data_IF_770604881535
#
_entry.id   IF_770604881535
#
_cell.length_a   1.000
_cell.length_b   1.000
_cell.length_c   1.000
_cell.angle_alpha   90.00
_cell.angle_beta   90.00
_cell.angle_gamma   90.00
#
_symmetry.space_group_name_H-M   'P 1'
#
loop_
_entity.id
_entity.type
_entity.pdbx_description
1 polymer ?
#
# COMPACT_ATOMS: atom_id res chain seq x y z
N UNK A 1 7.66 -13.11 -4.20
CA UNK A 1 6.80 -12.19 -3.07
C UNK A 1 6.28 -13.37 -2.51
N UNK A 2 6.08 -13.85 -1.01
CA UNK A 2 5.59 -15.11 -0.31
C UNK A 2 4.00 -14.32 -0.31
N UNK A 3 3.30 -15.80 -1.16
CA UNK A 3 2.04 -16.05 -1.22
C UNK A 3 1.07 -15.30 0.12
N UNK A 4 1.46 -15.93 0.99
CA UNK A 4 0.55 -15.76 2.57
C UNK A 4 0.83 -14.14 2.95
N UNK A 5 2.01 -13.55 2.37
CA UNK A 5 2.51 -12.00 2.76
C UNK A 5 0.95 -11.49 2.00
N UNK A 6 0.90 -11.30 0.35
CA UNK A 6 0.00 -10.42 0.00
C UNK A 6 -1.23 -10.99 0.27
N UNK A 7 -1.86 -12.18 0.68
CA UNK A 7 -3.24 -12.37 1.05
C UNK A 7 -3.25 -11.57 2.28
N UNK A 8 -2.15 -11.71 3.51
CA UNK A 8 -2.08 -10.76 4.53
C UNK A 8 -2.86 -9.40 3.87
N UNK A 9 -2.10 -9.15 2.99
CA UNK A 9 -2.34 -7.36 2.66
C UNK A 9 -4.25 -6.98 1.96
N UNK A 10 -3.89 -8.35 1.18
CA UNK A 10 -5.29 -8.16 0.31
C UNK A 10 -6.38 -8.50 2.04
N UNK A 11 -6.77 -9.24 2.41
CA UNK A 11 -7.01 -9.21 3.92
C UNK A 11 -7.39 -8.04 4.72
N UNK A 12 -6.35 -7.53 4.65
CA UNK A 12 -6.65 -5.51 5.23
C UNK A 12 -7.28 -4.74 4.61
N UNK A 13 -7.19 -4.87 3.20
CA UNK A 13 -8.07 -3.70 2.15
C UNK A 13 -9.46 -4.12 1.91
N UNK A 14 -9.48 -5.54 1.90
CA UNK A 14 -10.76 -6.00 1.92
C UNK A 14 -11.58 -6.08 3.12
N UNK A 15 -10.70 -5.66 4.45
CA UNK A 15 -11.47 -5.15 5.86
C UNK A 15 -11.86 -3.97 5.80
N UNK A 16 -11.12 -3.00 5.20
CA UNK A 16 -11.13 -1.96 4.49
C UNK A 16 -12.75 -1.33 4.26
N UNK A 17 -12.91 -2.32 3.01
CA UNK A 17 -13.87 -2.08 2.21
C UNK A 17 -15.62 -2.66 3.16
N UNK A 18 -15.56 -3.77 4.07
CA UNK A 18 -16.34 -3.76 4.74
C UNK A 18 -16.82 -3.18 5.65
N UNK A 19 -15.65 -2.16 6.05
CA UNK A 19 -16.01 -1.51 6.98
C UNK A 19 -16.44 -0.03 6.80
N UNK A 20 -15.68 0.08 5.75
CA UNK A 20 -16.71 1.78 5.01
C UNK A 20 -17.71 1.56 4.27
N UNK A 21 -18.47 0.25 4.32
CA UNK A 21 -19.62 -0.16 3.56
C UNK A 21 -19.60 -0.22 1.73
N UNK A 22 -18.53 -0.37 1.22
CA UNK A 22 -17.99 -1.11 0.01
C UNK A 22 -19.12 -1.94 -0.25
N UNK A 23 -18.62 -2.97 0.96
CA UNK A 23 -19.37 -4.58 0.67
C UNK A 23 -20.43 -4.41 2.06
N UNK A 24 -21.50 -4.06 1.66
CA UNK A 24 -22.67 -3.67 2.65
C UNK A 24 -22.68 -5.08 3.40
N UNK A 25 -23.44 -4.76 4.79
CA UNK A 25 -23.49 -5.66 5.96
C UNK A 25 -24.77 -6.55 5.49
N UNK A 26 -25.50 -6.14 4.27
CA UNK A 26 -26.57 -6.50 4.20
C UNK A 26 -26.98 -6.43 2.73
N UNK A 27 -26.39 -7.02 1.68
CA UNK A 27 -26.19 -6.72 0.45
C UNK A 27 -27.83 -7.20 -0.24
N UNK A 28 -28.61 -6.86 -0.87
CA UNK A 28 -29.56 -7.10 -1.58
C UNK A 28 -29.75 -8.62 -2.14
N UNK A 29 -28.87 -8.98 -2.54
CA UNK A 29 -28.79 -10.37 -2.84
C UNK A 29 -28.42 -11.28 -1.85
N UNK A 30 -28.28 -11.03 -0.95
CA UNK A 30 -27.80 -12.14 0.03
C UNK A 30 -26.37 -12.59 0.37
N UNK A 31 -25.59 -11.63 -0.80
CA UNK A 31 -24.27 -12.90 -1.28
C UNK A 31 -22.92 -11.90 -0.76
N UNK A 32 -23.50 -11.67 0.59
CA UNK A 32 -22.06 -11.01 1.43
C UNK A 32 -20.81 -11.70 1.24
N UNK A 33 -20.89 -13.26 1.45
CA UNK A 33 -19.64 -13.71 1.33
C UNK A 33 -19.36 -14.08 0.24
N UNK A 34 -19.52 -14.00 -1.15
CA UNK A 34 -19.31 -14.14 -2.47
C UNK A 34 -18.05 -12.87 -2.81
N UNK A 35 -19.23 -11.66 -2.13
CA UNK A 35 -18.39 -10.59 -2.48
C UNK A 35 -16.96 -10.21 -1.81
N UNK A 36 -17.02 -10.57 -0.49
CA UNK A 36 -15.22 -10.75 0.09
C UNK A 36 -14.76 -11.28 -0.32
N UNK A 37 -14.90 -13.02 -1.37
CA UNK A 37 -14.17 -13.52 -1.58
C UNK A 37 -13.39 -13.37 -3.09
N UNK A 38 -14.56 -12.39 -3.77
CA UNK A 38 -13.99 -12.02 -4.98
C UNK A 38 -13.06 -10.93 -4.74
N UNK A 39 -13.37 -10.17 -3.36
CA UNK A 39 -12.56 -8.70 -3.58
C UNK A 39 -11.10 -9.16 -2.86
N UNK A 40 -10.62 -9.94 -2.18
CA UNK A 40 -10.59 -11.11 -1.34
C UNK A 40 -9.10 -11.84 -2.78
N UNK A 41 -9.53 -12.17 -3.68
CA UNK A 41 -9.04 -12.66 -4.72
C UNK A 41 -8.38 -11.49 -5.85
N UNK A 42 -9.42 -10.90 -6.22
CA UNK A 42 -8.95 -9.49 -6.71
C UNK A 42 -7.64 -8.73 -6.18
N UNK A 43 -7.65 -8.31 -5.01
CA UNK A 43 -6.35 -7.78 -3.86
C UNK A 43 -5.42 -8.33 -3.96
N UNK A 44 -5.56 -9.54 -3.98
CA UNK A 44 -4.36 -10.91 -3.57
C UNK A 44 -3.60 -10.64 -5.22
N UNK A 45 -4.40 -11.00 -6.29
CA UNK A 45 -3.72 -11.46 -7.46
C UNK A 45 -3.21 -9.60 -8.12
N UNK A 46 -3.94 -8.76 -7.92
CA UNK A 46 -3.25 -7.39 -7.91
C UNK A 46 -1.99 -7.49 -7.17
N UNK A 47 -2.25 -7.30 -5.77
CA UNK A 47 -1.30 -7.23 -4.95
C UNK A 47 0.26 -7.89 -5.21
N UNK A 48 0.27 -9.31 -5.69
CA UNK A 48 1.47 -10.14 -6.11
C UNK A 48 1.62 -9.59 -7.70
N UNK A 49 0.92 -8.80 -8.14
CA UNK A 49 1.80 -8.23 -9.73
C UNK A 49 2.90 -7.26 -9.03
N UNK A 50 1.70 -6.13 -8.01
CA UNK A 50 2.20 -4.98 -8.02
C UNK A 50 3.88 -5.24 -7.09
N UNK A 51 3.67 -5.83 -6.65
CA UNK A 51 4.79 -6.57 -5.52
C UNK A 51 6.47 -7.17 -6.72
N UNK A 52 5.59 -7.77 -7.17
CA UNK A 52 6.83 -8.35 -8.74
C UNK A 52 6.97 -6.99 -9.56
N UNK A 53 5.97 -6.27 -9.52
CA UNK A 53 6.83 -4.64 -10.31
C UNK A 53 7.61 -4.07 -9.60
N UNK A 54 7.70 -3.40 -8.23
CA UNK A 54 7.97 -2.73 -7.50
C UNK A 54 9.36 -3.65 -7.20
N UNK A 55 9.34 -4.36 -6.83
CA UNK A 55 10.80 -5.10 -6.27
C UNK A 55 11.42 -5.29 -7.95
N UNK A 56 11.31 -5.56 -8.94
CA UNK A 56 11.90 -5.26 -10.22
C UNK A 56 12.87 -3.62 -10.38
N UNK A 57 12.02 -2.97 -10.07
CA UNK A 57 12.37 -1.07 -10.17
C UNK A 57 13.17 -1.07 -8.98
N UNK A 58 13.25 -1.33 -7.96
CA UNK A 58 14.19 -1.23 -6.63
C UNK A 58 14.20 -1.94 -6.09
N UNK A 59 15.86 -2.03 -6.18
CA UNK A 59 16.45 -3.39 -5.22
C UNK A 59 16.26 -3.09 -3.47
N UNK A 60 15.33 -3.14 -2.88
CA UNK A 60 15.34 -3.34 -1.42
C UNK A 60 15.42 -4.79 -0.60
N UNK A 61 16.05 -4.76 0.31
CA UNK A 61 15.94 -5.46 1.36
C UNK A 61 14.55 -5.91 1.57
N UNK A 62 14.25 -7.26 1.63
CA UNK A 62 12.80 -7.77 1.65
C UNK A 62 11.96 -7.70 2.54
N UNK A 63 12.72 -7.72 4.24
CA UNK A 63 12.03 -7.47 5.25
C UNK A 63 11.87 -6.28 5.22
N UNK A 64 12.78 -5.51 4.88
CA UNK A 64 12.48 -3.59 4.31
C UNK A 64 11.29 -3.33 3.72
N UNK A 65 11.34 -3.87 2.46
CA UNK A 65 10.20 -3.75 1.37
C UNK A 65 8.86 -4.46 2.15
N UNK A 66 8.51 -5.68 2.43
CA UNK A 66 7.32 -6.01 3.27
C UNK A 66 6.80 -5.27 4.22
N UNK A 67 7.76 -4.55 5.05
CA UNK A 67 7.29 -3.11 5.94
C UNK A 67 6.70 -2.07 5.16
N UNK A 68 7.42 -1.61 4.31
CA UNK A 68 7.21 -0.30 3.50
C UNK A 68 6.08 -0.61 2.61
N UNK A 69 5.19 -1.55 2.54
CA UNK A 69 4.22 -2.22 1.27
C UNK A 69 3.05 -2.44 2.95
N UNK A 70 3.48 -3.28 3.71
CA UNK A 70 2.60 -3.51 4.79
C UNK A 70 1.68 -2.11 5.55
N UNK A 71 3.11 -0.95 5.60
CA UNK A 71 2.66 0.49 5.60
C UNK A 71 1.69 1.32 5.07
N UNK A 72 2.07 0.96 3.57
CA UNK A 72 1.05 1.94 2.53
C UNK A 72 0.34 1.07 1.82
N UNK A 73 -0.38 0.19 2.53
CA UNK A 73 -1.65 -0.44 2.62
C UNK A 73 -2.42 -0.05 3.80
N UNK A 74 -2.30 -0.01 4.92
CA UNK A 74 -2.57 0.65 5.83
C UNK A 74 -3.09 2.15 6.03
N UNK A 75 -2.18 2.89 5.48
CA UNK A 75 -2.43 4.11 5.18
C UNK A 75 -3.81 4.37 4.18
N UNK A 76 -3.48 3.35 3.17
CA UNK A 76 -4.67 3.38 2.55
C UNK A 76 -5.97 2.78 2.86
N UNK A 77 -5.90 1.81 3.59
CA UNK A 77 -7.15 1.15 4.11
C UNK A 77 -7.77 2.54 4.93
N UNK A 78 -6.96 3.36 5.60
CA UNK A 78 -7.39 4.70 6.46
C UNK A 78 -7.73 5.53 5.16
N UNK A 79 -7.38 5.46 4.23
CA UNK A 79 -7.80 6.66 3.51
C UNK A 79 -9.47 6.13 2.82
N UNK A 80 -9.51 4.89 2.76
CA UNK A 80 -10.91 4.23 2.23
C UNK A 80 -11.79 4.15 3.57
N UNK A 81 -11.54 4.04 4.74
CA UNK A 81 -12.15 4.15 6.04
C UNK A 81 -12.56 5.67 6.52
N UNK A 82 -11.54 6.84 6.28
CA UNK A 82 -12.18 8.31 6.28
C UNK A 82 -12.88 8.79 4.73
N UNK A 83 -13.50 8.38 3.74
CA UNK A 83 -13.93 8.50 2.92
C UNK A 83 -13.38 9.34 2.08
N UNK A 84 -11.56 9.84 2.24
CA UNK A 84 -10.70 10.00 1.34
C UNK A 84 -11.23 9.24 -0.16
N UNK A 85 -11.23 8.38 0.00
CA UNK A 85 -11.51 6.93 -1.41
C UNK A 85 -12.92 6.87 -1.51
N UNK A 86 -13.48 7.54 -1.84
CA UNK A 86 -15.28 7.47 -1.10
C UNK A 86 -15.68 5.98 -1.74
N UNK A 87 -16.61 5.69 -1.36
CA UNK A 87 -17.64 4.31 -1.55
C UNK A 87 -18.30 4.60 -3.17
N UNK A 88 -19.00 5.92 -3.19
CA UNK A 88 -19.18 6.00 -4.57
C UNK A 88 -18.44 7.59 -5.10
N UNK A 89 -17.68 7.15 -6.07
CA UNK A 89 -16.88 8.34 -6.32
C UNK A 89 -17.95 8.82 -8.03
N UNK A 90 -17.95 9.94 -8.23
CA UNK A 90 -18.58 10.70 -9.16
C UNK A 90 -17.17 10.77 -10.02
N UNK A 91 -15.92 11.25 -10.01
CA UNK A 91 -14.80 11.42 -10.39
C UNK A 91 -13.76 10.76 -11.34
N UNK A 92 -13.67 9.70 -9.97
CA UNK A 92 -12.74 8.44 -10.30
C UNK A 92 -13.30 7.41 -10.02
N UNK A 93 -12.30 5.75 -10.76
CA UNK A 93 -12.83 4.87 -10.35
C UNK A 93 -12.40 4.18 -8.88
N UNK A 94 -12.57 3.64 -8.25
CA UNK A 94 -12.34 3.00 -6.83
C UNK A 94 -10.68 3.05 -6.94
N UNK A 95 -11.19 1.08 -7.77
CA UNK A 95 -10.00 0.23 -8.10
C UNK A 95 -8.65 0.99 -8.36
N UNK A 96 -8.77 1.82 -9.23
CA UNK A 96 -7.61 2.78 -9.33
C UNK A 96 -7.53 3.73 -8.47
N UNK A 97 -8.05 4.01 -7.71
CA UNK A 97 -7.38 4.82 -6.73
C UNK A 97 -6.99 4.69 -5.77
N UNK A 98 -7.53 3.02 -5.32
CA UNK A 98 -6.52 2.36 -4.77
C UNK A 98 -5.14 1.92 -4.78
N UNK A 99 -4.93 1.61 -6.07
CA UNK A 99 -3.67 1.53 -7.23
C UNK A 99 -2.76 2.49 -6.96
N UNK A 100 -3.46 3.58 -7.33
CA UNK A 100 -2.43 4.91 -6.87
C UNK A 100 -2.48 5.42 -5.39
N UNK A 101 -2.76 5.06 -4.49
CA UNK A 101 -2.81 5.39 -2.97
C UNK A 101 -1.66 4.41 -2.79
N UNK A 102 -1.63 3.07 -2.57
CA UNK A 102 -0.97 2.53 -2.37
C UNK A 102 0.40 2.20 -2.75
N UNK A 103 0.37 2.71 -4.02
CA UNK A 103 2.11 2.65 -4.92
C UNK A 103 2.25 4.39 -4.74
N UNK A 104 1.51 5.35 -4.13
CA UNK A 104 2.06 6.99 -3.86
C UNK A 104 2.70 6.58 -2.38
N UNK A 105 2.49 6.33 -1.35
CA UNK A 105 2.71 6.06 -0.06
C UNK A 105 3.66 4.78 -0.15
N UNK A 106 3.77 3.93 -1.03
CA UNK A 106 4.80 2.89 -0.93
C UNK A 106 6.34 3.93 -1.37
N UNK A 107 5.85 4.70 -2.27
CA UNK A 107 7.41 5.53 -2.41
C UNK A 107 8.03 7.11 -1.94
N UNK A 108 6.32 7.03 -1.08
CA UNK A 108 6.44 8.43 -0.29
C UNK A 108 7.69 7.66 1.16
N UNK A 109 6.63 6.53 1.66
CA UNK A 109 7.31 6.25 2.89
C UNK A 109 9.09 5.39 2.55
N UNK A 110 9.55 5.06 1.59
CA UNK A 110 10.49 4.55 0.55
C UNK A 110 11.46 5.75 0.48
N UNK A 111 10.88 6.92 0.04
CA UNK A 111 11.79 8.06 0.32
C UNK A 111 12.55 8.38 1.82
N UNK A 112 11.24 8.64 2.76
CA UNK A 112 11.19 8.76 4.09
C UNK A 112 12.50 7.61 4.95
N UNK A 113 12.59 6.20 4.23
CA UNK A 113 13.57 5.26 4.81
C UNK A 113 14.74 5.08 4.49
N UNK A 114 15.01 4.94 3.44
CA UNK A 114 16.08 5.56 2.58
C UNK A 114 16.90 6.35 2.45
N UNK A 115 18.47 6.67 2.75
CA UNK A 115 18.65 8.06 2.41
C UNK A 115 19.20 8.51 1.53
N UNK A 116 18.70 9.84 0.59
CA UNK A 116 19.76 10.22 -0.72
C UNK A 116 20.69 9.62 -0.65
N UNK A 117 21.00 9.17 -1.81
CA UNK A 117 22.62 9.00 -2.06
C UNK A 117 23.05 10.55 -2.49
N UNK A 118 22.81 11.36 -2.86
CA UNK A 118 22.79 13.04 -2.90
C UNK A 118 23.15 13.47 -2.07
N UNK A 119 22.28 13.30 -0.52
CA UNK A 119 22.90 14.13 0.45
C UNK A 119 24.22 13.69 1.60
N UNK A 120 25.00 12.70 1.30
CA UNK A 120 25.85 12.39 1.97
C UNK A 120 27.58 12.98 1.78
N UNK A 121 27.47 14.05 1.30
CA UNK A 121 28.63 14.78 1.02
C UNK A 121 28.96 16.15 1.61
N UNK A 122 27.83 16.01 2.89
CA UNK A 122 28.06 17.34 3.69
C UNK A 122 28.15 17.52 4.93
N UNK A 123 28.82 16.81 5.34
CA UNK A 123 29.20 16.14 6.66
C UNK A 123 30.67 15.32 6.80
N UNK A 124 31.89 16.29 6.44
CA UNK A 124 33.39 16.31 6.42
C UNK A 124 33.84 16.98 7.91
N UNK A 125 33.67 16.83 9.30
CA UNK A 125 34.33 17.80 10.03
C UNK A 125 35.89 18.46 9.93
N UNK A 126 35.74 19.85 9.18
CA UNK A 126 37.15 20.37 8.71
C UNK A 126 37.87 20.18 9.54
N UNK A 127 39.26 19.77 9.47
CA UNK A 127 40.33 19.81 10.39
C UNK A 127 40.88 21.34 10.59
N UNK A 128 40.20 21.44 12.27
CA UNK A 128 40.57 22.73 12.53
C UNK A 128 42.15 21.96 14.00
N UNK A 129 42.48 22.22 13.23
CA UNK A 129 44.52 22.37 13.32
C UNK A 129 44.42 24.04 13.69
N UNK A 130 44.58 24.25 15.29
CA UNK A 130 45.28 25.53 15.28
C UNK A 130 47.25 25.29 15.57
N UNK A 131 47.96 26.04 15.43
CA UNK A 131 49.27 26.04 15.80
C UNK A 131 49.49 25.88 17.36
#
# INVERSE_FOLDING_TARGET
MNDPLTMSFAVRLCSADMSCGFISVSPVLDNRAELIQQRLNWYHQWLHSLCSHLQKETPIPQDIFSLLLLQAVELTAADMLSDAIALAPVLYDRDSRIIESVTSYFSWLQACTLPDPENNELTQPENLSPE
#
